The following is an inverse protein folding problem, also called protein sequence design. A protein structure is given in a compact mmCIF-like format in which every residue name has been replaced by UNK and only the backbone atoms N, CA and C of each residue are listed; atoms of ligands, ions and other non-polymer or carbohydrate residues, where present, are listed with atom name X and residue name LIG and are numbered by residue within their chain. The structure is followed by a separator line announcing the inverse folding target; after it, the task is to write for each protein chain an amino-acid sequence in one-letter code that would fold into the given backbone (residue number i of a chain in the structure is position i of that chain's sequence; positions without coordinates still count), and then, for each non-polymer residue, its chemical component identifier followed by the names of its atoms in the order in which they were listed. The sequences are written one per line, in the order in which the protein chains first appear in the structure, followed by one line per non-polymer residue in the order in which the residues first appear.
data_IF_501232425487
#
_entry.id   IF_501232425487
#
_cell.length_a   1.000
_cell.length_b   1.000
_cell.length_c   1.000
_cell.angle_alpha   90.00
_cell.angle_beta   90.00
_cell.angle_gamma   90.00
#
_symmetry.space_group_name_H-M   'P 1'
#
loop_
_entity.id
_entity.type
_entity.pdbx_description
1 polymer ?
#
# COMPACT_ATOMS: atom_id res chain seq x y z
N UNK A 1 -0.44 9.10 -10.57
CA UNK A 1 -0.57 9.02 -11.83
C UNK A 1 -1.22 7.58 -12.14
N UNK A 2 -0.89 6.80 -11.24
CA UNK A 2 -1.44 5.61 -11.61
C UNK A 2 -2.80 4.95 -12.11
N UNK A 3 -3.33 5.77 -10.68
CA UNK A 3 -5.32 5.57 -10.22
C UNK A 3 -5.48 5.45 -11.64
N UNK A 4 -5.44 6.92 -11.86
CA UNK A 4 -6.58 7.45 -13.02
C UNK A 4 -6.27 6.76 -14.56
N UNK A 5 -5.32 6.01 -14.31
CA UNK A 5 -4.84 4.84 -15.86
C UNK A 5 -5.45 3.58 -15.35
N UNK A 6 -5.63 3.30 -14.75
CA UNK A 6 -6.04 1.92 -13.69
C UNK A 6 -7.66 1.80 -14.31
N UNK A 7 -8.27 3.28 -13.38
CA UNK A 7 -9.73 3.14 -13.20
C UNK A 7 -9.95 3.64 -14.91
N UNK A 8 -8.87 3.85 -16.15
CA UNK A 8 -9.47 4.02 -17.71
C UNK A 8 -9.51 2.89 -18.46
N UNK A 9 -8.51 2.41 -17.74
CA UNK A 9 -7.91 0.84 -18.41
C UNK A 9 -9.58 -0.16 -18.19
N UNK A 10 -9.52 -0.33 -17.16
CA UNK A 10 -10.57 -1.35 -16.23
C UNK A 10 -11.91 -0.91 -17.07
N UNK A 11 -12.43 0.76 -16.97
CA UNK A 11 -13.75 1.22 -17.82
C UNK A 11 -13.70 0.83 -19.49
N UNK A 12 -12.88 0.52 -19.85
CA UNK A 12 -12.81 0.84 -21.19
C UNK A 12 -12.82 -1.31 -21.38
N UNK A 13 -12.09 -1.86 -20.82
CA UNK A 13 -12.35 -3.55 -20.87
C UNK A 13 -14.00 -3.66 -20.62
N UNK A 14 -14.37 -2.93 -19.88
CA UNK A 14 -15.71 -3.95 -19.71
C UNK A 14 -16.74 -3.13 -21.13
N UNK A 15 -16.34 -1.67 -21.32
CA UNK A 15 -17.40 -1.49 -23.01
C UNK A 15 -16.64 -2.45 -24.09
N UNK A 16 -15.34 -3.02 -24.04
CA UNK A 16 -15.18 -3.71 -25.06
C UNK A 16 -15.96 -5.41 -24.80
N UNK A 17 -15.79 -5.65 -23.39
CA UNK A 17 -16.25 -6.89 -22.96
C UNK A 17 -18.04 -7.04 -23.28
N UNK A 18 -19.10 -6.10 -22.82
CA UNK A 18 -20.22 -6.20 -23.18
C UNK A 18 -20.49 -6.34 -24.61
N UNK A 19 -19.73 -6.13 -25.51
CA UNK A 19 -19.88 -6.57 -27.00
C UNK A 19 -19.08 -7.83 -27.33
N UNK A 20 -19.09 -8.28 -26.67
CA UNK A 20 -18.00 -9.47 -27.01
C UNK A 20 -19.18 -11.06 -26.47
N UNK A 21 -19.00 -11.89 -26.62
CA UNK A 21 -19.86 -13.01 -25.97
C UNK A 21 -18.68 -14.06 -25.70
N UNK A 22 -17.82 -13.26 -25.31
CA UNK A 22 -17.08 -14.15 -24.68
C UNK A 22 -16.79 -13.92 -22.75
N UNK A 23 -16.96 -15.04 -22.16
CA UNK A 23 -16.91 -15.19 -20.76
C UNK A 23 -15.66 -13.86 -20.27
N UNK A 24 -16.83 -13.57 -19.13
CA UNK A 24 -15.58 -12.51 -18.41
C UNK A 24 -14.53 -12.56 -17.72
N UNK A 25 -12.88 -12.53 -18.01
CA UNK A 25 -11.54 -12.79 -17.67
C UNK A 25 -12.04 -12.56 -16.31
N UNK A 26 -10.92 -13.20 -15.60
CA UNK A 26 -10.41 -13.69 -14.12
C UNK A 26 -10.35 -12.58 -13.44
N UNK A 27 -9.80 -11.20 -13.87
CA UNK A 27 -9.99 -10.33 -13.36
C UNK A 27 -11.01 -8.82 -14.63
N UNK A 28 -12.25 -8.64 -13.60
CA UNK A 28 -12.90 -7.75 -13.81
C UNK A 28 -13.57 -6.59 -13.46
N UNK A 29 -13.98 -5.52 -13.61
CA UNK A 29 -14.23 -4.61 -13.16
C UNK A 29 -16.33 -4.49 -12.96
N UNK A 30 -16.34 -4.18 -12.10
CA UNK A 30 -17.97 -4.09 -10.91
C UNK A 30 -17.90 -2.64 -10.95
N UNK A 31 -18.76 -1.94 -11.86
CA UNK A 31 -19.21 -0.47 -11.77
C UNK A 31 -19.56 -0.26 -9.77
N UNK A 32 -19.00 0.88 -8.87
CA UNK A 32 -19.17 1.16 -7.89
C UNK A 32 -18.99 0.30 -6.68
N UNK A 33 -17.74 -0.73 -7.36
CA UNK A 33 -16.80 -1.69 -6.52
C UNK A 33 -15.54 -1.33 -6.36
N UNK A 34 -15.23 -0.21 -7.17
CA UNK A 34 -13.64 -0.15 -7.22
C UNK A 34 -13.48 0.23 -5.94
N UNK A 35 -12.61 -0.28 -4.89
CA UNK A 35 -12.28 -0.06 -3.61
C UNK A 35 -10.66 -0.13 -3.51
N UNK A 36 -9.76 0.97 -3.69
CA UNK A 36 -9.14 1.64 -3.91
C UNK A 36 -8.24 1.66 -2.60
N UNK A 37 -7.62 0.12 -1.62
CA UNK A 37 -6.91 0.38 -0.62
C UNK A 37 -5.62 0.80 -0.98
N UNK A 38 -4.83 1.99 -0.43
CA UNK A 38 -3.68 2.37 -0.58
C UNK A 38 -3.65 1.14 0.70
N UNK A 39 -2.26 0.48 0.04
CA UNK A 39 -1.67 -0.18 1.26
C UNK A 39 0.06 0.73 1.24
N UNK A 40 0.45 1.22 1.83
CA UNK A 40 1.47 2.16 2.17
C UNK A 40 2.25 1.11 2.95
N UNK A 41 3.86 0.76 2.72
CA UNK A 41 4.61 0.07 2.93
C UNK A 41 5.97 1.02 2.98
N UNK A 42 6.80 0.96 4.17
CA UNK A 42 8.22 1.72 4.27
C UNK A 42 9.14 0.28 4.39
N UNK A 43 9.77 0.18 3.67
CA UNK A 43 11.41 -0.32 3.99
C UNK A 43 11.71 -0.40 5.20
N UNK A 44 12.19 -1.85 6.03
CA UNK A 44 12.07 -2.28 7.44
C UNK A 44 13.22 -1.28 7.66
N UNK A 45 13.41 -1.00 8.72
CA UNK A 45 14.02 0.38 9.87
C UNK A 45 13.05 1.59 9.16
N UNK A 46 12.36 1.88 8.24
CA UNK A 46 11.78 2.77 8.41
C UNK A 46 10.04 3.26 8.73
N UNK A 47 9.57 4.31 9.13
CA UNK A 47 7.93 4.52 9.44
C UNK A 47 7.52 5.96 9.46
N UNK A 48 5.89 6.24 9.08
CA UNK A 48 5.46 7.08 9.24
C UNK A 48 5.35 7.39 10.36
N UNK A 49 5.27 8.42 10.82
CA UNK A 49 4.62 9.26 12.59
C UNK A 49 4.51 10.73 12.30
N UNK A 50 3.26 10.80 11.72
CA UNK A 50 2.63 12.14 11.36
C UNK A 50 3.06 13.40 13.09
N UNK A 51 2.86 13.20 13.97
CA UNK A 51 3.27 13.68 15.35
C UNK A 51 4.51 14.15 15.31
N UNK A 52 5.71 13.74 15.32
CA UNK A 52 7.33 13.70 15.35
C UNK A 52 7.30 14.14 13.66
N UNK A 53 6.87 14.05 12.64
CA UNK A 53 7.22 14.24 11.16
C UNK A 53 6.21 15.37 11.00
N UNK A 54 5.53 16.69 11.55
CA UNK A 54 4.36 17.06 10.36
C UNK A 54 4.39 17.82 9.64
N UNK A 55 5.94 17.94 9.11
CA UNK A 55 5.87 18.40 7.99
C UNK A 55 5.62 17.43 6.39
N UNK A 56 5.78 15.99 7.12
CA UNK A 56 5.69 15.19 6.35
C UNK A 56 4.89 13.42 6.82
N UNK A 57 3.71 14.03 6.67
CA UNK A 57 2.93 13.02 7.77
C UNK A 57 3.28 11.68 7.13
N UNK A 58 3.18 11.60 5.46
CA UNK A 58 3.10 10.48 4.69
C UNK A 58 4.67 9.79 4.31
N UNK A 59 5.36 9.99 5.03
CA UNK A 59 7.08 9.87 4.86
C UNK A 59 7.43 8.82 5.25
N UNK A 60 7.73 7.96 4.96
CA UNK A 60 8.58 6.42 5.62
C UNK A 60 10.19 7.53 6.04
N UNK A 61 10.25 7.35 7.33
CA UNK A 61 11.23 8.03 8.15
C UNK A 61 12.09 7.44 8.87
N UNK A 62 13.45 6.93 8.85
CA UNK A 62 14.01 6.42 9.94
C UNK A 62 13.33 6.35 10.91
N UNK A 63 13.28 4.78 11.77
CA UNK A 63 12.76 4.90 13.29
C UNK A 63 13.77 5.97 14.14
N UNK A 64 13.25 6.06 15.41
CA UNK A 64 13.72 6.46 16.19
C UNK A 64 14.39 5.85 17.48
N UNK A 65 15.29 6.26 17.86
CA UNK A 65 15.72 5.04 18.70
C UNK A 65 14.90 4.49 19.77
N UNK A 66 14.73 3.41 20.28
CA UNK A 66 14.39 2.66 21.05
C UNK A 66 12.97 2.13 20.61
N UNK A 67 12.76 2.15 18.79
CA UNK A 67 11.80 1.95 17.84
C UNK A 67 12.81 0.93 16.70
N UNK A 68 11.62 0.47 15.97
CA UNK A 68 12.02 -0.54 15.23
C UNK A 68 10.55 -0.78 13.99
N UNK A 69 11.25 -1.19 12.84
CA UNK A 69 9.88 -1.82 12.04
C UNK A 69 10.20 -3.23 11.19
N UNK A 70 9.77 -4.15 11.43
CA UNK A 70 10.85 -5.42 11.41
C UNK A 70 10.57 -5.16 9.97
N UNK A 71 10.05 -4.93 9.21
CA UNK A 71 9.15 -5.65 7.59
C UNK A 71 7.90 -5.37 7.17
N UNK A 72 7.27 -4.65 6.15
CA UNK A 72 5.96 -4.30 5.49
C UNK A 72 5.06 -3.02 6.38
N UNK A 73 5.83 -3.23 7.53
CA UNK A 73 4.86 -2.07 8.45
C UNK A 73 4.99 -0.76 7.76
N UNK A 74 3.93 0.14 8.55
CA UNK A 74 4.01 1.74 8.23
C UNK A 74 4.07 2.37 9.47
N UNK A 75 4.51 1.89 10.96
CA UNK A 75 4.66 2.33 11.75
C UNK A 75 5.95 1.34 12.32
N UNK A 76 6.70 2.65 13.41
CA UNK A 76 7.80 1.75 14.38
C UNK A 76 7.30 1.42 15.31
N UNK A 77 7.61 0.62 15.70
CA UNK A 77 7.16 0.00 17.23
C UNK A 77 8.12 0.12 18.32
N UNK A 78 7.83 0.32 19.37
CA UNK A 78 8.41 0.19 20.48
C UNK A 78 9.30 -0.94 20.94
N UNK A 79 10.33 -0.88 20.82
CA UNK A 79 11.70 -1.87 21.59
C UNK A 79 11.57 -2.71 23.11
N UNK A 80 9.97 -2.88 23.53
CA UNK A 80 9.38 -3.16 24.96
C UNK A 80 9.33 -4.68 25.04
N UNK A 81 9.15 -5.63 23.93
CA UNK A 81 9.25 -6.88 24.21
C UNK A 81 9.61 -7.70 22.72
N UNK A 82 10.45 -7.04 21.86
CA UNK A 82 10.56 -7.74 20.49
C UNK A 82 11.67 -8.86 20.52
N UNK A 83 11.45 -9.64 19.92
CA UNK A 83 12.73 -10.66 19.81
C UNK A 83 13.30 -10.39 18.23
N UNK A 84 12.80 -10.10 17.74
CA UNK A 84 13.36 -9.67 16.23
C UNK A 84 13.24 -8.12 16.13
N UNK A 85 14.68 -8.24 16.15
CA UNK A 85 15.62 -6.52 15.70
C UNK A 85 16.02 -6.69 14.23
N UNK A 86 15.34 -5.82 14.10
CA UNK A 86 15.89 -5.53 12.31
C UNK A 86 15.08 -6.26 11.36
N UNK A 87 15.30 -5.78 9.89
CA UNK A 87 15.05 -6.30 8.41
C UNK A 87 14.35 -8.04 8.86
N UNK A 88 13.61 -8.70 8.45
CA UNK A 88 13.37 -10.07 8.88
C UNK A 88 13.27 -10.82 7.41
N UNK A 89 13.12 -9.89 5.98
CA UNK A 89 13.17 -10.20 4.71
C UNK A 89 13.41 -9.19 3.94
N UNK A 90 13.98 -9.18 2.51
CA UNK A 90 14.64 -8.35 1.66
C UNK A 90 13.43 -8.91 0.47
#
# INVERSE_FOLDING_TARGET
MAKKLLERFFKKQVELHRRSSEPLPEIYYIEGMMQMVWVDRCYPGYGMNPLIHPDCPECCVACSPVSYNPGNGIHCLLCDSSLIYGATTF
#
